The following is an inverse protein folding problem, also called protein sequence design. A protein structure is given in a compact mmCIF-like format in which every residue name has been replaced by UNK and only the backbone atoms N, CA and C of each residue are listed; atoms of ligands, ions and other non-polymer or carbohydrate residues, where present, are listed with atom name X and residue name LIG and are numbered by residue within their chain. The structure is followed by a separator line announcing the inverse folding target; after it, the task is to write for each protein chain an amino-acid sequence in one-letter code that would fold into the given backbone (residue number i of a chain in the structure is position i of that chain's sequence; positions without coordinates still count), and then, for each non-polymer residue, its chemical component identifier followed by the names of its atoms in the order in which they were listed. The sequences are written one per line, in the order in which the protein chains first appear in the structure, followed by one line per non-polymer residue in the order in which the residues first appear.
data_IF_953815653256
#
_entry.id   IF_953815653256
#
_cell.length_a   1.000
_cell.length_b   1.000
_cell.length_c   1.000
_cell.angle_alpha   90.00
_cell.angle_beta   90.00
_cell.angle_gamma   90.00
#
_symmetry.space_group_name_H-M   'P 1'
#
loop_
_entity.id
_entity.type
_entity.pdbx_description
1 polymer ?
#
# COMPACT_ATOMS: atom_id res chain seq x y z
N UNK A 1 18.07 11.80 4.78
CA UNK A 1 17.84 10.25 4.94
C UNK A 1 16.75 10.04 4.20
N UNK A 2 16.59 8.57 4.09
CA UNK A 2 15.36 8.14 2.95
C UNK A 2 15.20 6.60 4.26
N UNK A 3 14.08 5.96 3.52
CA UNK A 3 13.50 4.92 3.67
C UNK A 3 14.98 3.53 3.32
N UNK A 4 15.74 3.55 2.03
CA UNK A 4 16.76 3.16 1.80
C UNK A 4 17.88 3.14 2.37
N UNK A 5 17.91 3.75 3.28
CA UNK A 5 19.14 4.74 4.48
C UNK A 5 19.60 3.32 5.23
N UNK A 6 18.45 3.04 5.99
CA UNK A 6 18.49 1.36 6.68
C UNK A 6 18.70 0.38 5.86
N UNK A 7 19.50 -0.59 6.07
CA UNK A 7 20.08 -1.66 5.51
C UNK A 7 18.49 -2.67 5.46
N UNK A 8 18.94 -3.82 4.18
CA UNK A 8 17.42 -4.54 4.52
C UNK A 8 16.01 -3.99 3.21
N UNK A 9 16.48 -2.11 3.22
CA UNK A 9 15.62 -1.94 2.36
C UNK A 9 15.63 -1.57 0.82
N UNK A 10 14.58 -1.71 0.42
CA UNK A 10 14.45 -1.30 -1.23
C UNK A 10 13.40 -0.86 -1.56
N UNK A 11 13.27 0.35 -2.64
CA UNK A 11 12.32 1.53 -3.20
C UNK A 11 12.27 1.80 -4.34
N UNK A 12 11.03 2.20 -5.00
CA UNK A 12 11.02 2.65 -6.38
C UNK A 12 9.90 3.51 -6.25
N UNK A 13 10.16 4.24 -7.33
CA UNK A 13 8.81 5.62 -7.32
C UNK A 13 8.71 5.12 -8.91
N UNK A 14 7.21 4.96 -9.50
CA UNK A 14 7.16 5.23 -10.52
C UNK A 14 5.93 6.13 -11.07
N UNK A 15 5.87 6.61 -12.58
CA UNK A 15 4.47 6.99 -13.58
C UNK A 15 3.61 5.95 -13.55
N UNK A 16 2.53 5.64 -13.10
CA UNK A 16 1.68 4.57 -13.59
C UNK A 16 0.33 4.74 -13.97
N UNK A 17 0.25 6.14 -14.02
CA UNK A 17 -0.44 7.10 -14.93
C UNK A 17 -2.20 7.13 -14.19
N UNK A 18 -1.56 7.12 -13.11
CA UNK A 18 -3.20 7.27 -11.59
C UNK A 18 -3.41 9.03 -12.10
N UNK A 19 -2.25 9.55 -12.18
CA UNK A 19 -1.63 10.96 -11.92
C UNK A 19 -2.54 11.55 -13.64
N UNK A 20 -3.50 12.56 -14.04
CA UNK A 20 -3.20 12.49 -15.40
C UNK A 20 -2.26 13.53 -16.25
N UNK A 21 -0.95 14.46 -14.75
CA UNK A 21 0.18 15.14 -15.47
C UNK A 21 1.42 14.42 -15.48
N UNK A 22 1.53 13.12 -15.33
CA UNK A 22 1.98 11.94 -15.78
C UNK A 22 3.60 11.99 -14.47
N UNK A 23 3.39 12.71 -13.78
CA UNK A 23 3.94 12.52 -12.36
C UNK A 23 3.96 11.16 -11.63
N UNK A 24 5.37 10.84 -10.87
CA UNK A 24 5.07 9.73 -10.35
C UNK A 24 4.14 9.83 -9.56
N UNK A 25 3.45 8.67 -9.25
CA UNK A 25 2.30 8.20 -8.51
C UNK A 25 1.87 6.93 -8.25
N UNK A 26 3.24 5.92 -7.78
CA UNK A 26 2.84 4.56 -7.79
C UNK A 26 4.35 4.70 -6.94
N UNK A 27 4.41 4.12 -5.88
CA UNK A 27 5.48 3.92 -4.86
C UNK A 27 5.59 2.48 -4.01
N UNK A 28 7.05 1.79 -3.79
CA UNK A 28 6.81 0.63 -3.25
C UNK A 28 8.26 0.39 -2.44
N UNK A 29 7.98 0.17 -1.26
CA UNK A 29 9.06 -0.10 -0.16
C UNK A 29 9.25 -1.78 0.24
N UNK A 30 9.95 -2.21 -0.18
CA UNK A 30 9.76 -3.71 0.22
C UNK A 30 11.08 -4.11 1.59
N UNK A 31 10.87 -4.78 2.29
CA UNK A 31 11.35 -5.10 3.59
C UNK A 31 12.48 -6.75 2.82
N UNK A 32 13.47 -6.54 3.01
CA UNK A 32 14.12 -7.54 2.42
C UNK A 32 15.12 -8.56 3.64
N UNK A 33 14.10 -8.55 4.98
CA UNK A 33 14.63 -9.34 5.74
C UNK A 33 16.09 -9.24 6.15
N UNK A 34 16.61 -9.66 7.10
CA UNK A 34 15.53 -10.87 7.93
C UNK A 34 14.23 -11.30 9.22
N UNK A 35 14.14 -9.54 9.63
CA UNK A 35 13.53 -9.32 10.28
C UNK A 35 12.29 -8.47 9.80
N UNK A 36 10.88 -8.65 9.38
CA UNK A 36 9.70 -8.43 8.96
C UNK A 36 8.55 -7.54 10.04
N UNK A 37 9.51 -7.35 11.19
CA UNK A 37 8.65 -6.75 12.13
C UNK A 37 8.06 -5.16 11.73
N UNK A 38 6.82 -5.16 12.52
CA UNK A 38 6.19 -3.37 12.23
C UNK A 38 5.26 -3.60 13.15
N UNK A 39 4.83 -1.90 13.04
CA UNK A 39 3.72 -1.51 13.52
C UNK A 39 3.51 -0.17 13.19
N UNK A 40 2.47 -0.24 13.42
CA UNK A 40 1.85 1.54 12.55
C UNK A 40 0.54 2.00 13.52
N UNK A 41 0.32 3.33 13.10
CA UNK A 41 -1.17 4.08 13.51
C UNK A 41 -1.49 4.79 12.54
N UNK A 42 -2.73 4.67 12.72
CA UNK A 42 -4.05 4.82 11.54
C UNK A 42 -5.22 6.14 12.47
N UNK A 43 -5.23 6.76 11.15
CA UNK A 43 -6.44 7.79 11.63
C UNK A 43 -7.83 7.75 12.27
N UNK A 44 -7.77 8.10 12.99
CA UNK A 44 -8.80 7.83 14.36
C UNK A 44 -10.61 8.55 13.99
N UNK A 45 -10.64 9.09 12.39
CA UNK A 45 -12.42 9.32 12.11
C UNK A 45 -12.84 7.84 11.86
N UNK A 46 -13.77 8.17 11.91
CA UNK A 46 -14.98 7.30 11.78
C UNK A 46 -14.86 7.02 10.18
N UNK A 47 -14.63 7.77 9.25
CA UNK A 47 -14.76 7.58 7.58
C UNK A 47 -13.22 7.20 7.57
N UNK A 48 -13.28 5.86 7.12
CA UNK A 48 -12.19 5.21 6.66
C UNK A 48 -11.88 4.74 5.75
N UNK A 49 -10.84 4.98 4.96
CA UNK A 49 -10.79 4.47 3.32
C UNK A 49 -10.21 2.90 3.48
N UNK A 50 -10.79 2.47 2.33
CA UNK A 50 -10.19 0.69 1.82
C UNK A 50 -8.86 0.55 2.15
N UNK A 51 -7.58 1.19 1.95
CA UNK A 51 -6.13 0.74 2.13
C UNK A 51 -6.48 0.95 3.74
N UNK A 52 -6.58 1.96 4.28
CA UNK A 52 -6.74 2.18 5.95
C UNK A 52 -6.94 1.28 6.61
N UNK A 53 -8.26 0.66 6.63
CA UNK A 53 -9.06 -0.80 6.91
C UNK A 53 -8.01 -2.22 6.50
N UNK A 54 -7.48 -2.26 4.94
CA UNK A 54 -6.88 -3.14 5.00
C UNK A 54 -5.81 -3.07 6.27
N UNK A 55 -4.57 -2.43 5.43
CA UNK A 55 -3.51 -2.03 6.82
C UNK A 55 -3.89 -2.26 7.59
N UNK A 56 -4.83 -1.89 9.06
CA UNK A 56 -5.07 -2.27 9.82
C UNK A 56 -5.02 -3.95 10.31
N UNK A 57 -5.66 -4.77 9.45
CA UNK A 57 -5.58 -6.21 9.23
C UNK A 57 -4.12 -6.09 9.06
N UNK A 58 -3.26 -5.98 8.10
CA UNK A 58 -2.02 -6.48 8.03
C UNK A 58 -1.66 -6.25 9.19
N UNK A 59 -1.31 -4.97 9.83
CA UNK A 59 -0.41 -5.11 10.89
C UNK A 59 -0.71 -5.62 11.70
N UNK A 60 -1.91 -6.40 12.55
CA UNK A 60 -1.98 -7.49 13.69
C UNK A 60 -1.42 -8.44 13.30
N UNK A 61 -1.06 -8.98 12.31
CA UNK A 61 -0.20 -10.06 12.12
C UNK A 61 1.18 -9.53 12.30
N UNK A 62 1.66 -8.34 13.07
CA UNK A 62 2.97 -7.77 13.08
C UNK A 62 4.26 -7.82 12.12
N UNK A 63 4.10 -8.61 11.15
CA UNK A 63 4.61 -9.15 10.43
C UNK A 63 4.32 -7.77 8.70
N UNK A 64 5.32 -6.71 8.12
CA UNK A 64 4.75 -6.46 6.72
C UNK A 64 6.10 -6.88 6.01
N UNK A 65 5.95 -7.05 4.99
CA UNK A 65 7.02 -7.06 3.93
C UNK A 65 7.06 -6.45 3.10
N UNK A 66 6.36 -5.69 2.70
CA UNK A 66 6.11 -4.41 2.04
C UNK A 66 5.28 -3.68 2.02
N UNK A 67 5.42 -2.12 1.66
CA UNK A 67 4.37 -1.33 1.42
C UNK A 67 4.10 -0.54 0.35
N UNK A 68 3.19 -1.01 -0.73
CA UNK A 68 2.50 0.00 -1.75
C UNK A 68 1.66 1.06 -1.43
N UNK A 69 2.35 2.46 -2.20
CA UNK A 69 1.47 3.56 -2.01
C UNK A 69 0.86 4.41 -3.31
N UNK A 70 -0.32 4.75 -3.52
CA UNK A 70 -0.09 5.41 -4.59
C UNK A 70 -0.67 6.67 -4.26
N UNK A 71 -0.67 7.71 -5.36
CA UNK A 71 -1.20 8.90 -5.19
C UNK A 71 -2.17 9.32 -6.17
N UNK A 72 -3.00 10.49 -6.00
CA UNK A 72 -3.76 10.93 -7.38
C UNK A 72 -5.36 10.16 -6.95
N UNK A 73 -5.44 9.22 -5.95
CA UNK A 73 -6.94 8.97 -5.72
C UNK A 73 -6.55 7.91 -4.37
N UNK A 74 -7.45 8.40 -3.59
CA UNK A 74 -7.40 8.02 -1.84
C UNK A 74 -8.38 6.82 -1.80
N UNK A 75 -9.00 6.25 -2.43
CA UNK A 75 -9.95 5.12 -2.61
C UNK A 75 -10.34 5.09 -1.19
N UNK A 76 -11.26 6.00 -1.15
CA UNK A 76 -11.76 6.81 0.13
C UNK A 76 -13.40 6.63 0.19
N UNK A 77 -14.59 6.30 0.49
CA UNK A 77 -15.69 6.09 0.58
C UNK A 77 -15.94 5.83 -1.06
N UNK A 78 -15.29 4.16 -1.45
CA UNK A 78 -16.12 3.78 -2.68
C UNK A 78 -16.34 2.40 -2.12
N UNK A 79 -16.41 2.01 -1.39
CA UNK A 79 -17.50 0.53 -1.17
C UNK A 79 -16.81 -0.41 -0.87
N UNK A 80 -17.42 -1.52 -1.31
CA UNK A 80 -16.75 -2.82 -1.06
C UNK A 80 -15.86 -3.04 -2.00
N UNK A 81 -16.50 -2.38 -3.65
CA UNK A 81 -15.52 -2.43 -4.76
C UNK A 81 -14.00 -1.97 -4.48
N UNK A 82 -13.78 -0.58 -3.85
CA UNK A 82 -13.08 0.11 -3.14
C UNK A 82 -12.17 -1.02 -2.46
N UNK A 83 -12.20 -1.65 -1.34
CA UNK A 83 -11.67 -2.72 -0.45
C UNK A 83 -11.25 -3.66 -1.24
N UNK A 84 -12.13 -3.99 -2.57
CA UNK A 84 -11.39 -5.51 -3.54
C UNK A 84 -10.44 -5.13 -3.91
N UNK A 85 -10.49 -3.74 -4.84
CA UNK A 85 -9.10 -3.22 -5.70
C UNK A 85 -8.12 -2.73 -4.53
N UNK A 86 -7.75 -2.22 -3.38
CA UNK A 86 -7.03 -2.64 -2.62
C UNK A 86 -6.27 -4.04 -2.21
N UNK A 87 -7.54 -4.70 -1.78
CA UNK A 87 -6.70 -6.45 -1.68
C UNK A 87 -5.99 -6.75 -3.08
N UNK A 88 -6.96 -6.48 -4.12
CA UNK A 88 -6.28 -6.84 -5.50
C UNK A 88 -5.10 -6.34 -6.07
N UNK A 89 -4.43 -5.07 -5.09
CA UNK A 89 -3.31 -4.21 -5.19
C UNK A 89 -2.39 -5.14 -4.45
N UNK A 90 -2.71 -5.69 -2.94
CA UNK A 90 -1.82 -6.15 -2.28
C UNK A 90 -1.32 -7.67 -3.14
N UNK A 91 -2.33 -8.28 -3.36
CA UNK A 91 -2.04 -9.87 -4.08
C UNK A 91 -1.49 -9.51 -5.46
N UNK A 92 -1.82 -8.31 -5.97
CA UNK A 92 -0.43 -7.91 -7.44
C UNK A 92 0.96 -8.17 -6.48
N UNK A 93 1.37 -7.19 -5.51
CA UNK A 93 2.37 -7.08 -5.05
C UNK A 93 2.92 -8.44 -4.85
N UNK A 94 2.26 -9.01 -3.65
CA UNK A 94 2.79 -10.73 -3.38
C UNK A 94 2.78 -11.39 -4.48
N UNK A 95 2.13 -11.29 -5.39
CA UNK A 95 2.42 -12.42 -6.46
C UNK A 95 4.01 -11.89 -7.48
N UNK A 96 4.19 -9.85 -7.27
CA UNK A 96 5.39 -9.71 -8.31
C UNK A 96 6.26 -9.91 -7.70
N UNK A 97 6.13 -9.74 -6.07
CA UNK A 97 7.33 -9.85 -5.89
C UNK A 97 8.52 -11.32 -5.58
N UNK A 98 7.04 -12.35 -5.64
CA UNK A 98 6.90 -13.95 -5.78
C UNK A 98 7.83 -14.09 -4.06
N UNK A 99 8.28 -15.46 -4.27
CA UNK A 99 8.75 -16.55 -3.09
C UNK A 99 7.77 -16.84 -1.66
N UNK A 100 7.70 -16.26 -1.21
CA UNK A 100 7.35 -16.71 0.34
C UNK A 100 6.72 -15.54 1.22
N UNK A 101 6.56 -14.28 -0.06
CA UNK A 101 5.33 -13.02 0.64
C UNK A 101 3.71 -13.45 0.02
N UNK A 102 3.35 -12.92 0.92
CA UNK A 102 1.95 -12.76 0.71
C UNK A 102 1.14 -11.71 1.00
N UNK A 103 -0.17 -11.36 0.76
CA UNK A 103 -0.91 -10.05 0.58
C UNK A 103 -1.20 -9.97 2.22
N UNK A 104 -1.36 -10.64 2.72
CA UNK A 104 -1.31 -10.19 4.32
C UNK A 104 -0.43 -9.62 5.22
N UNK A 105 0.94 -9.81 4.33
CA UNK A 105 2.01 -8.60 4.77
C UNK A 105 2.63 -7.81 4.06
N UNK A 106 1.51 -7.14 2.60
CA UNK A 106 1.27 -5.82 1.96
C UNK A 106 0.75 -4.84 2.69
N UNK A 107 1.41 -4.07 3.20
CA UNK A 107 0.39 -3.03 3.64
C UNK A 107 0.23 -1.78 2.55
N UNK A 108 -1.02 -1.74 2.24
CA UNK A 108 -1.52 -0.57 1.24
C UNK A 108 -1.86 1.13 1.79
N UNK A 109 -1.16 1.82 1.06
CA UNK A 109 -1.89 3.48 1.16
C UNK A 109 -2.32 4.39 -0.03
N UNK A 110 -3.08 4.79 0.13
CA UNK A 110 -3.48 5.74 -0.82
C UNK A 110 -3.77 7.37 -0.47
N UNK A 111 -3.58 8.22 -1.66
CA UNK A 111 -3.98 9.84 -0.69
C UNK A 111 -4.54 10.13 -2.32
N UNK A 112 -5.74 11.07 -2.28
CA UNK A 112 -5.78 11.54 -3.19
C UNK A 112 -7.25 12.31 -2.64
N UNK A 113 -8.38 12.13 -4.55
CA UNK A 113 -9.27 12.67 -4.16
C UNK A 113 -10.49 11.72 -3.57
N UNK A 114 -11.27 11.83 -2.68
CA UNK A 114 -12.16 10.52 -1.78
C UNK A 114 -13.55 11.02 -2.92
N UNK A 115 -13.97 9.49 -2.97
CA UNK A 115 -15.21 9.05 -3.82
C UNK A 115 -14.69 8.45 -5.09
N UNK A 116 -13.80 8.42 -5.66
CA UNK A 116 -13.37 7.62 -6.83
C UNK A 116 -12.47 6.60 -6.74
N UNK A 117 -13.27 5.67 -7.35
CA UNK A 117 -12.28 4.39 -7.15
C UNK A 117 -10.89 4.76 -8.34
N UNK A 118 -10.09 3.32 -7.95
CA UNK A 118 -8.81 3.50 -8.21
C UNK A 118 -9.40 3.11 -10.09
N UNK A 119 -8.24 3.54 -11.00
CA UNK A 119 -8.36 2.86 -12.37
C UNK A 119 -7.16 1.33 -12.15
N UNK A 120 -7.97 0.52 -11.68
CA UNK A 120 -7.43 -0.65 -11.97
C UNK A 120 -7.28 -1.53 -12.78
#
# INVERSE_FOLDING_TARGET
MSVTAAQGFTAAGIAAGIKANGNPDLALVVNNGPRLAAAGVFTSNRVKAAPVRWSEQVLRGGTVSAVVLNSGGANACTGPKGFQDTHATAEKVASVLGGEHNAGEIAVASTGLIGVLLPM
#
